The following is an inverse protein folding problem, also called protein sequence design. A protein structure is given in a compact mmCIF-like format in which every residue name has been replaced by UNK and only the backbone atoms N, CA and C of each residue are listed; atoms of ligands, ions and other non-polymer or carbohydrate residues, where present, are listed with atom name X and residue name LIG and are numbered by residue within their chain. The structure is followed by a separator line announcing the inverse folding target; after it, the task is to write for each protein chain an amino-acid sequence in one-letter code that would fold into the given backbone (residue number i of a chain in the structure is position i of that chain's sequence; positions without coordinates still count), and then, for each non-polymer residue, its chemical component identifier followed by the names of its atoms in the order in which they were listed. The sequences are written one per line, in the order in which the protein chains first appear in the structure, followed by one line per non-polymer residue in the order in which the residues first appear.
data_IF_557175510986
#
_entry.id   IF_557175510986
#
_cell.length_a   1.000
_cell.length_b   1.000
_cell.length_c   1.000
_cell.angle_alpha   90.00
_cell.angle_beta   90.00
_cell.angle_gamma   90.00
#
_symmetry.space_group_name_H-M   'P 1'
#
loop_
_entity.id
_entity.type
_entity.pdbx_description
1 polymer ?
#
# COMPACT_ATOMS: atom_id res chain seq x y z
N UNK A 1 17.63 18.70 -14.42
CA UNK A 1 17.10 17.24 -14.08
C UNK A 1 15.79 17.56 -14.19
N UNK A 2 15.14 15.84 -14.92
CA UNK A 2 14.14 16.43 -14.95
C UNK A 2 13.13 15.16 -13.51
N UNK A 3 12.31 15.95 -13.19
CA UNK A 3 11.57 15.26 -11.54
C UNK A 3 10.31 14.99 -12.49
N UNK A 4 10.04 13.32 -12.19
CA UNK A 4 9.39 12.55 -12.34
C UNK A 4 8.65 12.54 -10.94
N UNK A 5 7.46 13.20 -10.55
CA UNK A 5 6.56 13.43 -9.58
C UNK A 5 5.83 11.74 -8.98
N UNK A 6 6.15 11.16 -9.75
CA UNK A 6 5.20 9.97 -10.18
C UNK A 6 5.58 8.32 -10.85
N UNK A 7 6.84 8.06 -10.78
CA UNK A 7 7.79 6.73 -11.17
C UNK A 7 6.82 5.60 -10.70
N UNK A 8 6.03 5.76 -10.51
CA UNK A 8 5.20 4.27 -9.77
C UNK A 8 3.79 3.94 -10.48
N UNK A 9 3.79 5.11 -10.97
CA UNK A 9 2.03 5.69 -11.70
C UNK A 9 2.01 4.63 -12.90
N UNK A 10 2.41 4.03 -13.67
CA UNK A 10 1.68 2.95 -14.66
C UNK A 10 1.35 1.53 -14.22
N UNK A 11 1.32 1.50 -12.94
CA UNK A 11 1.44 0.61 -12.20
C UNK A 11 2.49 -0.49 -12.08
N UNK A 12 2.58 -1.52 -11.33
CA UNK A 12 3.32 -2.45 -10.90
C UNK A 12 3.53 -3.43 -12.19
N UNK A 13 4.64 -3.60 -12.91
CA UNK A 13 4.49 -4.56 -13.96
C UNK A 13 6.35 -4.99 -14.17
N UNK A 14 6.72 -6.04 -14.68
CA UNK A 14 7.99 -6.17 -14.73
C UNK A 14 9.24 -5.55 -15.44
N UNK A 15 10.08 -4.75 -14.74
CA UNK A 15 10.56 -3.83 -15.34
C UNK A 15 10.35 -2.37 -15.24
N UNK A 16 8.96 -1.92 -14.55
CA UNK A 16 8.97 -0.44 -13.93
C UNK A 16 9.76 0.45 -13.24
N UNK A 17 11.03 -0.21 -13.21
CA UNK A 17 12.31 0.79 -12.46
C UNK A 17 12.88 0.99 -13.43
N UNK A 18 13.22 0.09 -14.64
CA UNK A 18 14.15 0.76 -15.78
C UNK A 18 14.21 2.38 -16.25
N UNK A 19 13.33 2.59 -16.40
CA UNK A 19 12.94 4.07 -16.57
C UNK A 19 14.05 4.87 -15.66
N UNK A 20 13.92 4.58 -14.23
CA UNK A 20 14.79 5.46 -13.06
C UNK A 20 16.24 5.15 -13.39
N UNK A 21 16.52 3.61 -13.69
CA UNK A 21 18.00 2.80 -14.01
C UNK A 21 18.14 3.47 -14.99
N UNK A 22 18.01 4.21 -16.23
CA UNK A 22 18.05 4.10 -17.43
C UNK A 22 19.16 5.85 -17.46
N UNK A 23 18.64 6.68 -17.00
CA UNK A 23 18.61 7.69 -16.79
C UNK A 23 18.94 8.30 -15.47
N UNK A 24 19.70 8.56 -14.80
CA UNK A 24 19.91 9.50 -13.44
C UNK A 24 19.72 10.71 -13.21
N UNK A 25 19.23 11.17 -14.15
CA UNK A 25 18.16 12.91 -13.88
C UNK A 25 17.36 12.71 -13.55
N UNK A 26 16.45 11.71 -13.33
CA UNK A 26 14.98 11.66 -12.85
C UNK A 26 14.77 11.38 -11.49
N UNK A 27 14.17 12.05 -11.09
CA UNK A 27 14.02 12.06 -9.89
C UNK A 27 11.52 11.78 -9.24
N UNK A 28 11.97 10.90 -8.58
CA UNK A 28 10.28 10.60 -8.22
C UNK A 28 10.06 11.36 -6.94
N UNK A 29 8.77 11.74 -6.66
CA UNK A 29 8.50 11.92 -5.35
C UNK A 29 7.42 10.63 -5.35
N UNK A 30 6.92 9.82 -4.18
CA UNK A 30 6.09 9.11 -4.17
C UNK A 30 5.32 9.32 -2.67
N UNK A 31 3.84 9.93 -2.61
CA UNK A 31 3.01 10.12 -1.68
C UNK A 31 2.17 8.83 -1.12
N UNK A 32 2.63 8.35 -0.18
CA UNK A 32 2.12 7.25 0.52
C UNK A 32 0.94 7.35 1.85
N UNK A 33 -0.61 7.09 1.02
CA UNK A 33 -0.94 7.05 2.28
C UNK A 33 -1.21 6.12 2.92
N UNK A 34 -1.17 5.87 4.19
CA UNK A 34 -0.58 4.61 5.25
C UNK A 34 -2.18 4.19 5.29
N UNK A 35 -3.04 4.82 5.97
CA UNK A 35 -4.64 4.50 6.19
C UNK A 35 -5.22 4.63 5.49
N UNK A 36 -6.14 3.62 5.02
CA UNK A 36 -6.91 4.02 4.29
C UNK A 36 -8.32 4.11 5.00
N UNK A 37 -9.17 4.88 5.09
CA UNK A 37 -10.39 4.89 5.58
C UNK A 37 -11.34 4.25 4.57
N UNK A 38 -11.25 4.37 3.43
CA UNK A 38 -12.31 3.15 2.32
C UNK A 38 -11.92 2.02 3.19
N UNK A 39 -13.29 1.27 3.29
CA UNK A 39 -13.08 -0.45 3.14
C UNK A 39 -13.93 -0.97 2.23
N UNK A 40 -13.75 -0.80 1.14
CA UNK A 40 -15.31 -1.05 0.36
C UNK A 40 -14.36 -2.10 -0.84
N UNK A 41 -13.13 -2.51 -0.59
CA UNK A 41 -12.14 -3.58 -1.06
C UNK A 41 -12.76 -5.03 -0.60
N UNK A 42 -12.90 -6.16 -1.83
CA UNK A 42 -13.26 -7.33 -1.19
C UNK A 42 -11.72 -8.31 -1.97
N UNK A 43 -11.43 -9.18 -1.34
CA UNK A 43 -10.93 -10.57 -1.75
C UNK A 43 -12.15 -11.63 -1.57
N UNK A 44 -12.07 -12.96 -2.38
CA UNK A 44 -13.05 -14.04 -2.58
C UNK A 44 -12.37 -15.09 -3.10
N UNK A 45 -12.52 -16.50 -2.46
CA UNK A 45 -12.30 -17.58 -3.40
C UNK A 45 -13.23 -17.25 -4.59
N UNK A 46 -12.41 -17.74 -5.86
CA UNK A 46 -12.91 -18.02 -6.70
C UNK A 46 -13.22 -19.38 -7.41
N UNK A 47 -12.87 -20.16 -6.24
CA UNK A 47 -13.28 -21.88 -6.37
C UNK A 47 -13.01 -22.27 -4.79
N UNK A 48 -12.92 -23.71 -5.08
CA UNK A 48 -12.25 -24.58 -4.30
C UNK A 48 -10.96 -25.02 -4.11
N UNK A 49 -10.79 -24.90 -5.65
CA UNK A 49 -9.38 -25.40 -6.05
C UNK A 49 -8.24 -24.41 -5.54
N UNK A 50 -7.51 -24.31 -4.83
CA UNK A 50 -6.61 -23.54 -3.88
C UNK A 50 -5.08 -22.67 -4.73
N UNK A 51 -5.09 -23.20 -6.15
CA UNK A 51 -4.45 -22.79 -7.31
C UNK A 51 -5.13 -21.69 -8.16
N UNK A 52 -6.27 -21.90 -8.01
CA UNK A 52 -6.85 -20.51 -8.84
C UNK A 52 -7.12 -19.25 -8.06
N UNK A 53 -6.43 -17.95 -8.44
CA UNK A 53 -6.20 -16.73 -8.30
C UNK A 53 -7.47 -16.08 -7.64
N UNK A 54 -7.70 -15.41 -6.56
CA UNK A 54 -9.01 -15.30 -5.94
C UNK A 54 -9.65 -14.04 -6.79
N UNK A 55 -10.82 -13.96 -6.54
CA UNK A 55 -11.56 -12.43 -7.04
C UNK A 55 -11.26 -11.45 -6.11
N UNK A 56 -9.91 -10.30 -6.68
CA UNK A 56 -9.87 -9.27 -6.27
C UNK A 56 -10.43 -7.89 -6.60
N UNK A 57 -10.61 -6.82 -5.73
CA UNK A 57 -11.06 -5.87 -5.94
C UNK A 57 -11.20 -4.92 -5.15
N UNK A 58 -10.40 -4.13 -5.67
CA UNK A 58 -9.57 -2.68 -4.46
C UNK A 58 -10.87 -1.49 -4.42
N UNK A 59 -11.54 -1.57 -5.02
CA UNK A 59 -12.30 -0.29 -4.57
C UNK A 59 -11.71 0.61 -4.05
N UNK A 60 -10.49 1.36 -4.13
CA UNK A 60 -9.49 2.03 -3.50
C UNK A 60 -10.45 3.58 -3.17
N UNK A 61 -10.78 4.26 -4.46
CA UNK A 61 -11.70 5.62 -4.30
C UNK A 61 -12.69 5.24 -4.99
N UNK A 62 -13.16 4.05 -5.14
CA UNK A 62 -14.63 4.25 -5.57
C UNK A 62 -15.63 3.49 -5.38
N UNK A 63 -16.81 3.84 -4.97
CA UNK A 63 -18.06 3.94 -4.56
C UNK A 63 -18.25 1.69 -4.08
N UNK A 64 -17.68 1.32 -2.98
CA UNK A 64 -18.13 0.05 -2.02
C UNK A 64 -19.33 1.21 -1.71
N UNK A 65 -20.20 0.68 -0.81
CA UNK A 65 -20.87 1.24 0.44
C UNK A 65 -19.99 2.13 1.45
N UNK A 66 -19.82 2.88 1.25
CA UNK A 66 -18.98 3.43 2.27
C UNK A 66 -19.26 4.55 3.16
N UNK A 67 -19.32 4.45 4.26
CA UNK A 67 -19.80 5.26 5.07
C UNK A 67 -18.96 6.50 5.04
N UNK A 68 -19.47 8.20 5.46
CA UNK A 68 -19.17 8.98 5.78
C UNK A 68 -18.18 10.00 4.57
N UNK A 69 -18.31 9.45 2.88
CA UNK A 69 -17.51 9.77 2.49
C UNK A 69 -16.01 9.39 2.26
N UNK A 70 -16.03 7.79 2.54
CA UNK A 70 -14.41 7.78 3.01
C UNK A 70 -13.26 7.44 1.62
N UNK A 71 -13.87 7.20 0.77
CA UNK A 71 -13.44 6.96 -0.41
C UNK A 71 -12.81 8.32 -0.85
N UNK A 72 -14.04 9.44 -1.06
CA UNK A 72 -13.43 10.78 -1.29
C UNK A 72 -12.69 11.45 -0.46
N UNK A 73 -12.44 11.44 1.13
CA UNK A 73 -11.36 11.47 1.92
C UNK A 73 -10.21 10.94 1.74
N UNK A 74 -9.95 9.79 0.90
CA UNK A 74 -8.74 8.95 0.77
C UNK A 74 -8.26 9.49 -0.80
N UNK A 75 -9.04 9.80 -1.58
CA UNK A 75 -8.81 10.12 -2.66
C UNK A 75 -7.86 11.94 -2.50
N UNK A 76 -8.70 12.75 -1.75
CA UNK A 76 -8.70 14.17 -1.60
C UNK A 76 -7.04 14.01 -1.02
N UNK A 77 -6.81 13.15 0.35
CA UNK A 77 -5.65 13.10 0.91
C UNK A 77 -4.45 13.04 0.22
N UNK A 78 -4.62 12.15 -1.20
CA UNK A 78 -3.43 11.66 -2.01
C UNK A 78 -3.61 12.48 -3.04
N UNK A 79 -4.29 13.57 -3.12
CA UNK A 79 -4.41 14.97 -4.06
C UNK A 79 -3.56 15.57 -3.44
N UNK A 80 -3.83 15.98 -2.03
CA UNK A 80 -3.11 16.92 -1.28
C UNK A 80 -1.37 16.42 -1.34
N UNK A 81 -1.48 15.53 -0.82
CA UNK A 81 -0.21 14.92 -1.09
C UNK A 81 1.02 15.16 -2.34
N UNK A 82 -0.09 15.24 -3.63
CA UNK A 82 0.59 15.63 -5.31
C UNK A 82 0.73 17.14 -5.35
N UNK A 83 -0.27 17.99 -4.72
CA UNK A 83 0.30 19.21 -4.68
C UNK A 83 1.26 19.48 -3.61
N UNK A 84 1.66 19.06 -2.68
CA UNK A 84 2.60 19.31 -1.74
C UNK A 84 3.75 19.08 -2.66
N UNK A 85 3.91 17.45 -3.40
CA UNK A 85 5.00 17.16 -4.07
C UNK A 85 5.67 18.32 -5.03
N UNK A 86 4.41 18.60 -5.52
CA UNK A 86 4.90 19.96 -6.67
C UNK A 86 5.35 21.33 -6.26
N UNK A 87 4.94 20.98 -5.31
CA UNK A 87 5.05 22.83 -4.55
C UNK A 87 6.52 22.05 -4.30
N UNK A 88 6.75 21.30 -3.34
CA UNK A 88 8.12 21.22 -3.00
C UNK A 88 8.96 21.26 -4.19
N UNK A 89 8.36 20.58 -5.59
CA UNK A 89 9.67 20.98 -6.21
C UNK A 89 9.92 21.95 -7.25
N UNK A 90 8.72 23.60 -7.09
CA UNK A 90 9.05 24.52 -7.60
C UNK A 90 9.64 25.42 -6.85
N UNK A 91 9.62 24.68 -5.26
CA UNK A 91 10.67 25.98 -4.21
C UNK A 91 12.43 24.86 -4.57
N UNK A 92 12.56 23.69 -5.52
CA UNK A 92 14.37 23.86 -5.32
C UNK A 92 14.65 25.02 -6.03
N UNK A 93 15.68 24.47 -5.82
CA UNK A 93 16.68 25.28 -6.82
C UNK A 93 17.93 24.27 -7.05
N UNK A 94 17.28 23.88 -8.88
CA UNK A 94 18.19 23.11 -9.21
C UNK A 94 19.78 23.24 -9.27
N UNK A 95 20.67 22.47 -9.76
CA UNK A 95 22.21 22.63 -9.46
C UNK A 95 22.25 23.32 -11.40
N UNK A 96 21.73 22.95 -11.98
CA UNK A 96 21.70 23.33 -13.07
C UNK A 96 20.27 22.80 -14.45
N UNK A 97 19.79 23.78 -14.95
CA UNK A 97 18.84 23.85 -15.78
C UNK A 97 17.60 23.96 -15.09
N UNK A 98 16.66 23.53 -15.22
CA UNK A 98 14.75 23.67 -14.37
C UNK A 98 14.66 21.87 -14.20
N UNK A 99 13.68 21.98 -13.85
CA UNK A 99 12.67 21.01 -13.40
C UNK A 99 11.48 20.73 -14.29
N UNK A 100 11.47 19.89 -14.66
CA UNK A 100 10.15 19.27 -15.96
C UNK A 100 9.95 18.04 -15.63
N UNK A 101 8.18 18.17 -14.99
CA UNK A 101 7.77 17.59 -14.53
C UNK A 101 7.52 16.83 -16.08
N UNK A 102 7.39 15.24 -15.53
CA UNK A 102 7.18 14.03 -16.69
C UNK A 102 6.18 13.38 -16.62
N UNK A 103 5.24 13.07 -15.43
CA UNK A 103 4.21 11.89 -14.45
C UNK A 103 3.69 13.07 -13.58
N UNK A 104 2.52 13.11 -13.89
CA UNK A 104 1.49 12.89 -14.70
C UNK A 104 1.76 14.16 -15.97
N UNK A 105 2.35 14.79 -15.73
CA UNK A 105 3.11 15.94 -16.98
C UNK A 105 2.54 17.35 -16.78
N UNK A 106 2.56 18.21 -17.46
CA UNK A 106 2.08 19.72 -17.08
C UNK A 106 0.66 19.89 -17.54
N UNK A 107 0.35 19.27 -18.36
CA UNK A 107 -1.20 19.40 -19.06
C UNK A 107 -2.04 19.06 -17.64
N UNK A 108 -1.64 18.08 -16.95
CA UNK A 108 -2.47 17.83 -15.71
C UNK A 108 -2.27 18.19 -14.37
N UNK A 109 -3.62 19.54 -14.68
CA UNK A 109 -3.13 21.19 -13.72
C UNK A 109 -5.08 21.28 -13.23
N UNK A 110 -5.90 20.34 -13.58
CA UNK A 110 -7.13 20.51 -13.08
C UNK A 110 -7.25 19.86 -11.83
N UNK A 111 -8.11 20.04 -10.44
CA UNK A 111 -8.24 19.02 -9.37
C UNK A 111 -8.86 17.61 -9.90
N UNK A 112 -9.88 18.04 -10.68
CA UNK A 112 -10.47 16.60 -11.40
C UNK A 112 -9.32 16.35 -12.21
N UNK A 113 -8.74 16.73 -12.72
CA UNK A 113 -7.69 16.01 -14.00
C UNK A 113 -6.89 15.30 -12.68
N UNK A 114 -6.33 15.56 -11.98
CA UNK A 114 -5.43 15.28 -11.14
C UNK A 114 -5.94 13.96 -10.08
N UNK A 115 -7.27 13.90 -9.93
CA UNK A 115 -8.33 12.95 -8.87
C UNK A 115 -8.39 11.72 -10.33
N UNK A 116 -8.76 12.01 -11.10
CA UNK A 116 -8.91 11.16 -12.01
C UNK A 116 -7.51 10.15 -12.74
N UNK A 117 -6.22 11.01 -12.91
CA UNK A 117 -5.35 10.58 -12.37
C UNK A 117 -4.89 9.59 -11.20
N UNK A 118 -5.01 10.12 -10.62
CA UNK A 118 -5.00 9.36 -9.42
C UNK A 118 -5.76 7.67 -8.90
N UNK A 119 -7.17 8.03 -9.86
CA UNK A 119 -7.86 6.79 -9.44
C UNK A 119 -7.28 6.09 -10.65
N UNK A 120 -6.47 6.23 -11.62
CA UNK A 120 -6.50 5.56 -12.73
C UNK A 120 -4.64 4.61 -12.76
N UNK A 121 -3.86 5.28 -11.39
CA UNK A 121 -3.02 5.12 -11.89
C UNK A 121 -2.08 4.80 -9.66
N UNK A 122 -2.72 4.84 -9.31
CA UNK A 122 -2.85 4.72 -7.74
C UNK A 122 -2.90 3.31 -7.32
N UNK A 123 -1.64 2.48 -6.67
CA UNK A 123 -1.32 0.87 -6.15
C UNK A 123 -1.29 0.83 -5.18
N UNK A 124 -0.64 -0.04 -4.53
CA UNK A 124 -0.22 -0.65 -2.90
C UNK A 124 0.77 -1.84 -3.22
N UNK A 125 1.58 -1.90 -2.47
CA UNK A 125 2.23 -2.76 -2.19
C UNK A 125 2.49 -3.76 -0.53
N UNK A 126 1.56 -2.69 0.09
CA UNK A 126 1.55 -3.42 1.55
C UNK A 126 0.51 -4.26 2.02
N UNK A 127 -0.42 -5.46 1.23
CA UNK A 127 -0.90 -6.45 1.61
C UNK A 127 -0.36 -6.62 2.82
N UNK A 128 -1.22 -6.81 3.94
CA UNK A 128 -1.64 -7.28 5.10
C UNK A 128 -2.66 -7.28 5.56
N UNK A 129 -2.62 -8.01 7.08
CA UNK A 129 -3.73 -7.63 7.60
C UNK A 129 -5.63 -8.78 7.71
N UNK A 130 -5.01 -9.95 7.19
CA UNK A 130 -5.81 -10.82 6.27
C UNK A 130 -5.74 -12.38 7.17
N UNK A 131 -4.67 -11.85 8.54
CA UNK A 131 -4.75 -13.55 9.41
C UNK A 131 -4.57 -12.57 10.60
N UNK A 132 -5.30 -11.79 11.41
CA UNK A 132 -4.94 -10.92 12.45
C UNK A 132 -4.88 -11.62 13.67
N UNK A 133 -3.55 -11.51 14.50
CA UNK A 133 -3.59 -11.81 16.08
C UNK A 133 -4.50 -10.91 16.58
N UNK A 134 -5.52 -11.36 17.34
CA UNK A 134 -6.24 -11.07 18.48
C UNK A 134 -6.60 -11.70 20.06
N UNK A 135 -7.01 -10.83 20.64
CA UNK A 135 -8.26 -11.68 21.94
C UNK A 135 -9.22 -12.69 21.21
N UNK A 136 -8.77 -13.65 22.85
CA UNK A 136 -9.63 -14.74 22.70
C UNK A 136 -11.14 -13.79 22.45
N UNK A 137 -11.42 -12.95 22.75
CA UNK A 137 -13.10 -12.77 23.15
C UNK A 137 -13.09 -11.58 21.05
N UNK A 138 -11.79 -11.56 20.45
CA UNK A 138 -12.12 -11.01 19.38
C UNK A 138 -12.65 -11.69 18.17
N UNK A 139 -13.89 -11.92 17.57
CA UNK A 139 -14.32 -13.29 16.57
C UNK A 139 -13.94 -12.84 15.55
N UNK A 140 -13.26 -11.91 14.99
CA UNK A 140 -12.27 -11.50 13.95
C UNK A 140 -10.76 -12.08 13.83
N UNK A 141 -10.18 -12.81 14.95
CA UNK A 141 -8.85 -13.21 15.34
C UNK A 141 -8.69 -13.88 14.45
N UNK A 142 -8.00 -14.29 13.66
CA UNK A 142 -7.33 -15.71 12.94
C UNK A 142 -6.50 -16.26 14.00
N UNK A 143 -5.61 -15.14 14.27
CA UNK A 143 -4.04 -15.80 15.40
C UNK A 143 -4.26 -15.45 16.40
N UNK A 144 -3.53 -16.67 17.44
CA UNK A 144 -3.05 -16.18 18.85
C UNK A 144 -1.86 -15.22 18.98
N UNK A 145 -1.49 -15.13 20.17
CA UNK A 145 -0.36 -14.48 20.05
C UNK A 145 1.04 -15.29 20.41
N UNK A 146 0.71 -16.29 19.72
CA UNK A 146 1.62 -17.09 19.55
C UNK A 146 1.54 -17.86 18.13
N UNK A 147 1.18 -17.50 17.25
CA UNK A 147 1.32 -17.01 15.98
C UNK A 147 0.56 -17.95 15.41
N UNK A 148 -0.39 -18.79 16.26
CA UNK A 148 -1.26 -20.25 15.91
C UNK A 148 -2.26 -20.01 15.52
N UNK A 149 -3.17 -20.54 14.24
CA UNK A 149 -4.08 -20.47 13.53
C UNK A 149 -5.18 -21.14 14.50
N UNK A 150 -6.05 -19.95 15.44
CA UNK A 150 -7.46 -20.67 15.74
C UNK A 150 -8.42 -22.09 15.15
N UNK A 151 -8.50 -22.90 16.21
CA UNK A 151 -9.04 -24.15 15.31
C UNK A 151 -8.52 -25.22 14.91
N UNK A 152 -7.00 -24.48 14.40
CA UNK A 152 -6.25 -25.59 14.09
C UNK A 152 -4.93 -26.07 14.08
N UNK A 153 -4.72 -27.36 14.31
CA UNK A 153 -3.37 -27.97 15.09
C UNK A 153 -2.40 -28.05 14.03
N UNK A 154 -1.08 -27.30 14.82
CA UNK A 154 0.08 -27.53 13.97
C UNK A 154 0.63 -26.36 12.78
N UNK A 155 -0.53 -25.20 12.97
CA UNK A 155 -0.53 -24.09 11.92
C UNK A 155 0.19 -23.27 12.48
N UNK A 156 0.64 -22.23 11.95
CA UNK A 156 1.39 -20.74 12.17
C UNK A 156 1.48 -20.34 11.13
N UNK A 157 0.95 -18.26 11.12
CA UNK A 157 1.13 -17.57 9.76
C UNK A 157 1.75 -16.65 10.36
N UNK A 158 3.36 -16.04 10.08
CA UNK A 158 4.22 -15.34 10.38
C UNK A 158 4.34 -14.84 9.21
N UNK A 159 3.61 -13.76 8.93
CA UNK A 159 4.14 -12.62 7.47
C UNK A 159 3.42 -10.84 7.95
N UNK A 160 3.13 -10.18 6.88
CA UNK A 160 2.56 -8.98 7.35
C UNK A 160 0.66 -9.33 7.47
N UNK A 161 0.52 -10.28 7.53
CA UNK A 161 -1.05 -10.37 7.60
C UNK A 161 -1.56 -10.76 8.67
N UNK A 162 -0.62 -11.11 9.62
CA UNK A 162 -1.08 -11.22 11.06
C UNK A 162 -1.21 -9.77 12.00
N UNK A 163 -0.69 -8.77 11.21
CA UNK A 163 -1.06 -7.22 11.89
C UNK A 163 -2.29 -7.23 12.14
N UNK A 164 -3.42 -6.70 13.35
CA UNK A 164 -4.31 -6.38 13.43
C UNK A 164 -5.38 -5.15 12.66
N UNK A 165 -3.55 -4.09 12.66
CA UNK A 165 -4.01 -3.00 11.37
C UNK A 165 -2.49 -2.53 10.80
N UNK A 166 -2.61 -2.06 9.86
CA UNK A 166 -1.38 -1.69 8.99
C UNK A 166 -0.41 -0.94 10.12
N UNK A 167 1.18 -1.23 10.24
CA UNK A 167 1.61 -0.22 11.27
C UNK A 167 2.11 0.51 10.51
N UNK A 168 2.58 1.52 10.79
CA UNK A 168 2.98 2.74 10.40
C UNK A 168 2.62 2.93 8.84
N UNK A 169 3.86 3.79 7.93
CA UNK A 169 3.68 4.00 6.50
C UNK A 169 4.61 2.85 5.60
N UNK A 170 5.91 2.02 6.00
CA UNK A 170 6.49 1.47 5.85
C UNK A 170 6.51 0.26 7.21
N UNK A 171 6.35 -0.94 6.40
CA UNK A 171 5.98 -2.65 6.64
C UNK A 171 7.07 -3.42 7.13
N UNK A 172 8.07 -2.68 6.20
CA UNK A 172 9.39 -3.95 6.23
C UNK A 172 9.95 -4.25 7.66
N UNK A 173 10.22 -2.85 8.38
CA UNK A 173 10.53 -3.49 9.75
C UNK A 173 9.78 -3.67 10.95
N UNK A 174 8.53 -3.74 11.05
CA UNK A 174 7.45 -4.33 11.76
C UNK A 174 7.54 -5.81 10.92
N UNK A 175 7.74 -6.20 9.90
CA UNK A 175 7.85 -7.46 9.20
C UNK A 175 9.18 -7.96 10.04
N UNK A 176 10.29 -7.28 10.05
CA UNK A 176 11.52 -7.80 10.96
C UNK A 176 11.29 -8.64 12.99
N UNK A 177 10.35 -6.99 13.10
CA UNK A 177 10.07 -7.45 14.66
C UNK A 177 9.74 -8.63 14.99
N UNK A 178 7.97 -8.97 13.32
CA UNK A 178 7.44 -10.03 14.52
C UNK A 178 8.10 -11.07 14.23
N UNK A 179 8.83 -11.32 13.10
CA UNK A 179 9.81 -12.29 12.64
C UNK A 179 10.40 -12.84 13.79
N UNK A 180 11.36 -12.02 14.25
CA UNK A 180 12.28 -12.44 15.28
C UNK A 180 11.16 -12.76 16.14
N UNK A 181 10.21 -12.03 17.05
CA UNK A 181 8.89 -12.84 17.74
C UNK A 181 9.00 -14.17 17.77
N UNK A 182 8.51 -14.29 16.21
CA UNK A 182 7.62 -15.73 15.75
C UNK A 182 9.00 -16.92 16.28
N UNK A 183 10.28 -16.49 15.90
CA UNK A 183 11.14 -17.65 16.07
C UNK A 183 11.15 -17.77 17.66
N UNK A 184 11.01 -16.99 18.50
CA UNK A 184 11.53 -16.92 19.78
C UNK A 184 10.37 -18.06 20.02
N UNK A 185 9.44 -17.42 19.83
CA UNK A 185 7.90 -18.50 20.72
C UNK A 185 7.93 -19.36 19.38
N UNK A 186 8.63 -19.56 18.56
CA UNK A 186 8.68 -21.51 17.95
C UNK A 186 9.75 -22.04 18.61
N UNK A 187 10.79 -21.58 18.76
CA UNK A 187 11.93 -21.96 19.80
C UNK A 187 11.26 -22.71 21.00
N UNK A 188 10.72 -21.71 21.86
CA UNK A 188 9.71 -22.14 23.13
C UNK A 188 9.30 -23.31 23.16
N UNK A 189 8.38 -23.49 22.17
CA UNK A 189 7.33 -23.98 22.17
C UNK A 189 8.25 -26.12 21.86
N UNK A 190 9.18 -25.67 21.14
CA UNK A 190 9.63 -27.01 20.72
C UNK A 190 10.57 -27.29 21.38
N UNK A 191 11.08 -26.90 22.92
CA UNK A 191 12.22 -27.38 24.07
C UNK A 191 11.25 -28.19 24.98
#
# INVERSE_FOLDING_TARGET
MKANSSFFLQGYYPGYSDFAIKDARHWAWITLKAHSRNNAGTVKLRSSDPRDVPIINFNSFDTGVTTDNAAEKDLQAVYEGMQYSRQAFKDLVPLDGSFTEVWPGPNVTTEAQMKDFIKDEAWGHHASCTCPIGADSDPMAVLDSKFRVRGVQSLRVVDASVFPKIPGFYIVLPIYMISEKAADVIIQDAA
#
